data_IF_629409061787
#
_entry.id   IF_629409061787
#
_cell.length_a   1.000
_cell.length_b   1.000
_cell.length_c   1.000
_cell.angle_alpha   90.00
_cell.angle_beta   90.00
_cell.angle_gamma   90.00
#
_symmetry.space_group_name_H-M   'P 1'
#
loop_
_entity.id
_entity.type
_entity.pdbx_description
1 polymer ?
#
# COMPACT_ATOMS: atom_id res chain seq x y z
N UNK A 1 16.26 -5.34 2.35
CA UNK A 1 15.42 -5.51 2.96
C UNK A 1 16.23 -4.81 4.81
N UNK A 2 15.73 -3.98 5.56
CA UNK A 2 15.87 -3.94 6.70
C UNK A 2 14.52 -3.59 7.78
N UNK A 3 14.96 -3.84 8.90
CA UNK A 3 13.73 -3.18 10.60
C UNK A 3 14.06 -1.71 10.22
N UNK A 4 12.94 -0.82 10.14
CA UNK A 4 12.75 0.52 10.62
C UNK A 4 11.70 1.10 11.11
N UNK A 5 11.80 1.93 12.03
CA UNK A 5 10.88 2.91 12.79
C UNK A 5 9.83 3.95 11.81
N UNK A 6 8.78 4.12 11.71
CA UNK A 6 8.34 4.96 10.64
C UNK A 6 7.54 5.81 11.77
N UNK A 7 7.74 6.85 11.57
CA UNK A 7 6.73 7.82 12.19
C UNK A 7 5.26 8.18 11.44
N UNK A 8 4.14 8.43 12.35
CA UNK A 8 3.11 8.43 12.16
C UNK A 8 2.08 9.42 10.35
N UNK A 9 1.97 9.15 10.16
CA UNK A 9 1.39 9.65 8.72
C UNK A 9 -0.03 9.45 8.29
N UNK A 10 -0.35 11.01 7.34
CA UNK A 10 -2.53 10.76 7.32
C UNK A 10 -2.01 10.39 5.31
N UNK A 11 -3.03 10.14 4.81
CA UNK A 11 -3.22 9.39 3.37
C UNK A 11 -4.47 10.08 3.28
N UNK A 12 -4.72 11.16 2.23
CA UNK A 12 -6.08 11.03 1.56
C UNK A 12 -6.28 10.83 0.36
N UNK A 13 -7.17 10.17 -0.06
CA UNK A 13 -7.40 9.36 -0.91
C UNK A 13 -8.75 8.29 -1.18
N UNK A 14 -8.96 7.48 -1.66
CA UNK A 14 -10.57 6.43 -1.80
C UNK A 14 -9.50 4.89 -1.75
N UNK A 15 -10.53 4.50 -1.22
CA UNK A 15 -10.45 2.85 -0.35
C UNK A 15 -11.42 1.70 -1.31
N UNK A 16 -10.87 0.54 -1.31
CA UNK A 16 -12.01 -0.90 -1.33
C UNK A 16 -11.63 -1.60 -0.62
N UNK A 17 -12.57 -2.48 -0.54
CA UNK A 17 -12.37 -3.28 0.14
C UNK A 17 -12.83 -4.38 -0.93
N UNK A 18 -11.42 -5.64 -0.44
CA UNK A 18 -10.71 -6.67 -1.63
C UNK A 18 -10.29 -8.02 -0.83
N UNK A 19 -10.07 -8.76 -1.19
CA UNK A 19 -9.31 -10.26 -0.85
C UNK A 19 -7.80 -10.85 -1.96
N UNK A 20 -6.93 -11.06 -1.76
CA UNK A 20 -5.96 -11.87 -2.39
C UNK A 20 -7.05 -12.55 -3.94
N UNK A 21 -7.59 -13.76 -3.39
CA UNK A 21 -8.24 -14.51 -4.30
C UNK A 21 -9.19 -13.58 -5.42
N UNK A 22 -10.09 -12.81 -4.95
CA UNK A 22 -10.80 -11.80 -5.91
C UNK A 22 -9.65 -10.77 -6.67
N UNK A 23 -7.75 -10.77 -6.72
CA UNK A 23 -7.25 -9.95 -7.39
C UNK A 23 -6.37 -10.56 -8.15
N UNK A 24 -6.86 -12.12 -7.88
CA UNK A 24 -6.47 -12.83 -8.67
C UNK A 24 -6.98 -12.60 -10.41
N UNK A 25 -7.86 -13.09 -10.26
CA UNK A 25 -8.97 -13.04 -11.43
C UNK A 25 -9.67 -11.82 -12.02
N UNK A 26 -8.76 -11.31 -12.99
CA UNK A 26 -9.21 -9.94 -13.92
C UNK A 26 -10.71 -9.62 -13.63
N UNK A 27 -11.85 -10.25 -13.66
CA UNK A 27 -13.25 -9.76 -13.99
C UNK A 27 -13.80 -9.44 -12.23
N UNK A 28 -13.15 -9.70 -11.03
CA UNK A 28 -13.20 -9.16 -10.04
C UNK A 28 -11.95 -8.57 -9.17
N UNK A 29 -10.82 -8.08 -10.22
CA UNK A 29 -9.79 -7.40 -9.15
C UNK A 29 -10.59 -6.00 -8.92
N UNK A 30 -9.96 -5.76 -8.23
CA UNK A 30 -10.29 -3.64 -7.99
C UNK A 30 -9.26 -2.97 -7.29
N UNK A 31 -7.93 -3.55 -7.57
CA UNK A 31 -7.00 -2.95 -7.46
C UNK A 31 -6.06 -1.41 -8.45
N UNK A 32 -6.37 -2.28 -9.38
CA UNK A 32 -5.95 -1.77 -10.67
C UNK A 32 -7.22 -0.55 -10.99
N UNK A 33 -8.42 -0.86 -10.89
CA UNK A 33 -9.49 0.07 -10.96
C UNK A 33 -9.16 1.48 -9.84
N UNK A 34 -9.06 0.79 -8.85
CA UNK A 34 -8.87 1.99 -7.69
C UNK A 34 -7.50 3.09 -8.29
N UNK A 35 -6.09 2.25 -8.63
CA UNK A 35 -5.13 2.94 -9.11
C UNK A 35 -5.55 4.05 -10.06
N UNK A 36 -6.17 3.56 -11.44
CA UNK A 36 -6.45 4.42 -12.06
C UNK A 36 -7.70 5.51 -11.80
N UNK A 37 -8.55 5.22 -10.92
CA UNK A 37 -9.38 6.40 -10.54
C UNK A 37 -8.53 7.48 -10.14
N UNK A 38 -7.82 6.53 -9.03
CA UNK A 38 -7.35 8.08 -7.95
C UNK A 38 -6.32 8.70 -9.19
N UNK A 39 -5.63 8.24 -9.97
CA UNK A 39 -4.92 8.98 -10.89
C UNK A 39 -5.65 9.99 -11.88
N UNK A 40 -6.42 9.50 -12.03
CA UNK A 40 -7.62 10.14 -12.62
C UNK A 40 -8.45 11.87 -12.18
N UNK A 41 -8.71 11.31 -10.38
CA UNK A 41 -8.65 12.41 -10.04
C UNK A 41 -7.97 13.39 -9.31
N UNK A 42 -7.01 12.57 -8.72
CA UNK A 42 -5.89 13.22 -8.11
C UNK A 42 -4.83 13.74 -8.49
N UNK A 43 -4.40 13.34 -10.03
CA UNK A 43 -3.39 13.72 -10.76
C UNK A 43 -3.07 15.89 -11.06
N UNK A 44 -3.93 16.39 -10.83
CA UNK A 44 -3.94 17.47 -11.08
C UNK A 44 -4.04 18.09 -9.96
N UNK A 45 -4.52 17.56 -8.36
CA UNK A 45 -4.59 18.03 -6.96
C UNK A 45 -3.17 17.73 -6.03
N UNK A 46 -2.02 16.98 -6.70
CA UNK A 46 -1.36 16.78 -5.90
C UNK A 46 -0.31 17.89 -5.87
N UNK A 47 0.28 17.94 -4.09
CA UNK A 47 1.08 19.07 -4.29
C UNK A 47 2.56 18.68 -4.65
N UNK A 48 3.52 19.59 -4.59
CA UNK A 48 4.94 19.45 -4.63
C UNK A 48 5.27 18.80 -3.32
N UNK A 49 6.22 17.69 -3.94
CA UNK A 49 6.48 16.67 -2.82
C UNK A 49 5.92 15.91 -1.74
N UNK A 50 4.38 15.78 -2.52
CA UNK A 50 3.65 14.71 -2.38
C UNK A 50 3.66 12.88 -2.67
N UNK A 51 4.03 12.28 -1.65
CA UNK A 51 3.97 11.05 -1.43
C UNK A 51 3.08 10.54 -1.69
N UNK A 52 2.82 9.28 -3.03
CA UNK A 52 1.97 7.87 -3.18
C UNK A 52 2.21 7.20 -2.34
N UNK A 53 0.73 6.78 -1.94
CA UNK A 53 0.50 5.30 -1.00
C UNK A 53 -0.67 4.27 -1.48
N UNK A 54 -0.16 2.89 -1.23
CA UNK A 54 -0.86 2.52 -1.40
C UNK A 54 -1.15 2.02 -0.05
N UNK A 55 -2.05 2.07 0.87
CA UNK A 55 -2.52 1.42 2.10
C UNK A 55 -2.83 -0.09 2.40
N UNK A 56 -2.69 -0.79 2.97
CA UNK A 56 -3.08 -2.09 3.50
C UNK A 56 -3.51 -2.03 5.13
N UNK A 57 -5.11 -2.20 5.16
CA UNK A 57 -5.13 -2.05 6.52
C UNK A 57 -6.82 -2.92 6.92
N UNK A 58 -7.54 -2.83 8.64
CA UNK A 58 -8.70 -3.44 8.49
C UNK A 58 -8.77 -4.77 7.66
N UNK A 59 -7.24 -5.42 8.16
CA UNK A 59 -7.41 -6.95 8.24
C UNK A 59 -8.49 -7.93 8.56
N UNK A 60 -9.22 -9.16 8.09
CA UNK A 60 -10.15 -10.05 8.63
C UNK A 60 -9.58 -10.92 9.32
N UNK A 61 -8.72 -11.66 8.51
CA UNK A 61 -7.38 -12.77 8.69
C UNK A 61 -6.49 -12.90 8.21
N UNK A 62 -5.43 -12.08 8.39
CA UNK A 62 -4.46 -12.35 8.12
C UNK A 62 -3.96 -11.99 6.40
N UNK A 63 -3.35 -13.08 5.80
CA UNK A 63 -3.16 -12.91 4.21
C UNK A 63 -4.14 -13.42 3.68
N UNK A 64 -5.33 -14.34 3.80
CA UNK A 64 -6.48 -15.14 3.19
C UNK A 64 -7.70 -14.14 3.49
N UNK A 65 -7.72 -13.56 4.53
CA UNK A 65 -8.69 -12.49 4.89
C UNK A 65 -9.23 -11.40 3.54
N UNK A 66 -10.06 -10.84 3.83
CA UNK A 66 -10.43 -9.52 3.27
C UNK A 66 -9.22 -8.30 3.98
N UNK A 67 -9.02 -7.36 3.09
CA UNK A 67 -8.37 -6.01 3.57
C UNK A 67 -8.93 -5.05 2.85
N UNK A 68 -8.65 -3.74 3.45
CA UNK A 68 -8.95 -2.29 2.81
C UNK A 68 -7.86 -2.26 2.33
N UNK A 69 -7.68 -1.81 1.21
CA UNK A 69 -6.39 -0.80 0.54
C UNK A 69 -7.26 0.52 0.10
N UNK A 70 -6.34 1.87 0.40
CA UNK A 70 -6.23 2.87 0.20
C UNK A 70 -5.26 3.47 -0.16
N UNK A 71 -6.00 3.75 -1.71
CA UNK A 71 -4.49 4.38 -2.41
C UNK A 71 -5.28 6.31 -1.99
N UNK A 72 -3.56 6.89 -2.05
CA UNK A 72 -3.84 7.98 -1.74
C UNK A 72 -2.78 8.71 -1.78
N UNK A 73 -2.57 9.92 -1.27
CA UNK A 73 -1.69 11.15 -1.12
C UNK A 73 -1.19 11.86 0.22
N UNK A 74 0.07 11.67 0.91
CA UNK A 74 0.40 13.29 1.91
C UNK A 74 -0.40 14.42 2.15
N UNK A 75 0.04 14.50 0.65
CA UNK A 75 -0.36 16.32 0.65
C UNK A 75 -1.18 16.51 -0.76
N UNK A 76 -2.39 17.16 -0.73
CA UNK A 76 -3.97 17.32 -1.58
C UNK A 76 -4.02 18.73 -1.60
N UNK A 77 -4.36 19.41 -2.37
CA UNK A 77 -5.08 20.90 -2.22
C UNK A 77 -6.39 20.51 -1.91
N UNK A 78 -6.73 20.81 -0.15
CA UNK A 78 -7.90 20.97 0.33
C UNK A 78 -9.36 20.99 -0.99
N UNK A 79 -10.20 20.20 -0.60
CA UNK A 79 -11.39 20.37 -1.23
C UNK A 79 -11.51 19.27 -2.26
N UNK A 80 -10.42 18.95 -2.86
CA UNK A 80 -10.14 18.06 -4.04
C UNK A 80 -11.03 16.86 -4.70
N UNK A 81 -11.35 15.80 -3.67
CA UNK A 81 -12.27 14.98 -4.28
C UNK A 81 -13.47 14.64 -3.57
N UNK A 82 -14.82 14.33 -4.25
CA UNK A 82 -15.81 13.89 -4.04
C UNK A 82 -15.44 12.51 -3.22
N UNK A 83 -16.09 12.17 -2.20
CA UNK A 83 -15.77 10.87 -1.85
C UNK A 83 -14.09 10.29 -1.58
N UNK A 84 -13.25 11.00 -1.00
CA UNK A 84 -12.57 10.72 -0.47
C UNK A 84 -12.49 10.32 0.60
N UNK A 85 -11.06 9.39 1.30
CA UNK A 85 -11.62 9.42 2.81
C UNK A 85 -9.98 10.11 3.52
N UNK A 86 -9.92 10.35 4.67
CA UNK A 86 -8.39 10.14 5.26
C UNK A 86 -8.43 9.36 6.05
N UNK A 87 -6.87 8.51 5.79
CA UNK A 87 -6.44 7.50 6.67
C UNK A 87 -5.39 7.77 7.39
N UNK A 88 -5.23 8.32 9.10
CA UNK A 88 -4.33 8.04 9.75
C UNK A 88 -3.68 6.38 9.62
N UNK A 89 -2.38 6.46 9.25
CA UNK A 89 -1.14 5.53 9.58
C UNK A 89 -0.49 5.95 10.61
N UNK A 90 -0.37 4.83 11.46
CA UNK A 90 0.09 5.20 13.18
C UNK A 90 1.93 4.82 13.20
N UNK A 91 2.99 5.51 13.95
CA UNK A 91 3.72 5.01 13.83
C UNK A 91 4.04 3.62 14.19
N UNK A 92 5.29 2.74 14.09
CA UNK A 92 5.28 1.75 14.26
C UNK A 92 6.75 0.81 13.42
N UNK A 93 6.98 -0.51 13.72
CA UNK A 93 8.23 -0.94 13.35
C UNK A 93 7.85 -1.96 12.23
N UNK A 94 8.36 -1.62 10.87
CA UNK A 94 8.38 -2.04 9.48
C UNK A 94 9.51 -2.89 9.54
N UNK A 95 9.30 -3.97 8.82
CA UNK A 95 10.56 -4.37 7.62
C UNK A 95 10.19 -4.01 6.55
N UNK A 96 11.22 -3.27 6.06
CA UNK A 96 10.81 -2.45 4.53
C UNK A 96 11.81 -3.13 3.61
N UNK A 97 11.29 -3.34 2.76
CA UNK A 97 11.43 -4.21 1.03
C UNK A 97 11.62 -3.14 0.03
N UNK A 98 12.77 -2.85 -0.63
CA UNK A 98 12.52 -1.78 -1.91
C UNK A 98 13.03 -2.53 -3.13
N UNK A 99 12.25 -1.64 -4.36
CA UNK A 99 12.85 -2.13 -5.26
C UNK A 99 12.72 -1.06 -6.47
N UNK A 100 13.54 -1.12 -8.05
CA UNK A 100 13.67 -0.08 -8.46
C UNK A 100 13.19 -1.04 -10.49
N UNK A 101 12.14 -0.49 -10.68
CA UNK A 101 12.52 -1.24 -12.16
C UNK A 101 10.70 -0.51 -12.49
N UNK A 102 10.29 -1.58 -14.16
CA UNK A 102 8.77 -0.96 -14.37
C UNK A 102 8.31 -1.28 -13.65
N UNK A 103 6.83 -0.03 -13.34
CA UNK A 103 6.00 -0.38 -12.52
C UNK A 103 4.43 -0.10 -13.92
N UNK A 104 3.41 -1.26 -13.25
CA UNK A 104 3.66 -1.86 -12.18
C UNK A 104 4.18 -3.42 -12.04
N UNK A 105 5.04 -3.78 -12.93
CA UNK A 105 5.55 -5.70 -12.56
C UNK A 105 6.69 -5.38 -11.28
N UNK A 106 7.44 -4.16 -11.30
CA UNK A 106 8.00 -4.47 -10.07
C UNK A 106 7.54 -4.45 -8.71
N UNK A 107 5.92 -3.83 -8.27
CA UNK A 107 5.23 -3.84 -6.72
C UNK A 107 4.64 -5.48 -6.96
N UNK A 108 4.23 -5.79 -8.23
CA UNK A 108 3.89 -7.05 -8.36
C UNK A 108 4.78 -8.58 -7.63
N UNK A 109 6.29 -8.39 -8.17
CA UNK A 109 7.52 -9.15 -8.13
C UNK A 109 7.77 -8.74 -6.84
N UNK A 110 7.66 -7.54 -6.19
CA UNK A 110 8.42 -7.56 -5.17
C UNK A 110 7.71 -7.64 -3.71
N UNK A 111 6.04 -7.67 -4.00
CA UNK A 111 5.07 -8.45 -3.10
C UNK A 111 5.32 -10.04 -2.88
N UNK A 112 5.76 -10.67 -4.41
CA UNK A 112 5.59 -12.33 -4.39
C UNK A 112 7.14 -12.39 -3.82
N UNK A 113 8.33 -11.97 -3.44
CA UNK A 113 9.46 -11.60 -2.76
C UNK A 113 8.74 -11.98 -0.96
N UNK A 114 8.09 -11.17 -0.56
CA UNK A 114 7.40 -10.74 0.23
C UNK A 114 6.65 -12.06 1.13
N UNK A 115 5.87 -12.36 0.16
CA UNK A 115 5.14 -13.89 0.58
C UNK A 115 6.09 -14.89 0.10
N UNK A 116 7.06 -15.25 -0.35
CA UNK A 116 7.68 -15.81 0.27
C UNK A 116 8.71 -15.91 1.11
N UNK A 117 9.17 -14.81 1.66
CA UNK A 117 9.88 -14.36 2.88
C UNK A 117 9.22 -14.77 3.97
N UNK A 118 7.66 -14.35 4.05
CA UNK A 118 6.65 -14.54 5.46
C UNK A 118 6.82 -16.34 5.67
N UNK A 119 6.32 -16.71 3.93
CA UNK A 119 6.17 -17.97 4.26
C UNK A 119 7.57 -19.12 4.74
N UNK A 120 8.38 -18.61 4.65
CA UNK A 120 9.62 -18.79 5.40
C UNK A 120 9.51 -19.78 6.41
N UNK A 121 9.94 -21.48 6.77
CA UNK A 121 9.92 -21.82 8.11
C UNK A 121 10.48 -20.92 9.34
N UNK A 122 11.81 -20.95 8.85
CA UNK A 122 12.65 -19.93 9.32
C UNK A 122 12.97 -18.63 9.51
N UNK A 123 11.75 -17.65 9.26
CA UNK A 123 11.11 -16.33 9.20
C UNK A 123 11.09 -16.01 10.75
N UNK A 124 11.96 -15.10 10.95
CA UNK A 124 12.04 -14.61 12.52
C UNK A 124 11.40 -13.28 12.96
N UNK A 125 10.83 -12.98 11.92
CA UNK A 125 9.28 -12.19 11.67
C UNK A 125 8.52 -12.11 11.64
N UNK A 126 7.42 -11.64 12.60
CA UNK A 126 5.79 -12.39 12.35
C UNK A 126 5.28 -10.83 11.90
N UNK A 127 4.18 -10.89 10.92
CA UNK A 127 3.83 -9.65 10.66
C UNK A 127 2.72 -9.37 11.56
N UNK A 128 2.22 -8.33 12.02
CA UNK A 128 1.46 -7.31 12.73
C UNK A 128 0.12 -7.37 12.09
N UNK A 129 -0.39 -7.70 10.61
CA UNK A 129 -1.27 -7.25 10.02
C UNK A 129 -2.25 -5.93 10.44
N UNK A 130 -1.74 -5.00 10.69
CA UNK A 130 -2.35 -3.65 11.25
C UNK A 130 -1.99 -2.98 10.08
N UNK A 131 -1.05 -2.04 9.43
CA UNK A 131 -0.73 -0.93 8.36
C UNK A 131 0.01 -1.13 7.55
N UNK A 132 0.01 -2.34 6.31
CA UNK A 132 1.54 -2.51 5.37
C UNK A 132 1.04 -1.44 4.11
N UNK A 133 2.07 -0.76 3.78
CA UNK A 133 1.98 0.25 2.51
C UNK A 133 3.01 0.15 1.48
N UNK A 134 2.46 0.20 0.77
CA UNK A 134 3.41 0.83 -0.57
C UNK A 134 3.85 2.51 -0.35
N UNK A 135 5.17 2.38 -0.85
CA UNK A 135 5.49 4.08 -1.19
C UNK A 135 5.79 4.19 -2.01
N UNK A 136 5.44 4.61 -3.24
CA UNK A 136 5.66 4.99 -4.05
C UNK A 136 6.86 6.77 -4.34
N UNK A 137 8.39 6.19 -4.47
CA UNK A 137 9.47 7.37 -4.13
C UNK A 137 9.39 8.20 -5.34
N UNK A 138 9.50 7.27 -6.32
CA UNK A 138 9.07 8.39 -7.91
C UNK A 138 8.67 6.85 -9.04
N UNK A 139 8.74 7.37 -10.16
CA UNK A 139 8.31 6.74 -11.34
C UNK A 139 8.42 4.80 -11.60
N UNK A 140 9.96 5.43 -10.68
CA UNK A 140 10.28 3.56 -11.18
C UNK A 140 10.52 3.11 -9.68
N UNK A 141 10.47 3.63 -8.23
CA UNK A 141 11.05 2.98 -7.38
C UNK A 141 9.87 3.25 -6.47
N UNK A 142 9.79 1.98 -5.76
CA UNK A 142 9.00 1.76 -4.38
C UNK A 142 9.66 0.76 -3.31
N UNK A 143 8.89 1.33 -1.89
CA UNK A 143 9.17 0.68 -0.97
C UNK A 143 7.50 -0.27 -0.23
N UNK A 144 7.57 -1.18 -0.28
CA UNK A 144 6.89 -1.91 0.95
C UNK A 144 7.56 -2.35 1.42
N UNK A 145 6.46 -1.35 2.77
CA UNK A 145 6.75 -1.57 4.19
C UNK A 145 5.35 -2.42 5.10
N UNK A 146 6.41 -3.51 5.76
CA UNK A 146 4.97 -4.48 6.29
C UNK A 146 5.51 -4.04 8.32
N UNK A 147 4.49 -4.15 8.26
CA UNK A 147 4.44 -3.53 10.02
C UNK A 147 4.02 -4.93 10.25
N UNK A 148 5.39 -5.49 11.89
CA UNK A 148 5.58 -6.30 12.29
C UNK A 148 5.65 -6.23 13.77
N UNK A 149 5.54 -7.23 14.65
CA UNK A 149 5.34 -6.89 16.40
C UNK A 149 6.86 -7.18 17.13
#
# INVERSE_FOLDING_TARGET
MDIRHHEGFSVTGFTVRTCNLSEQEASTAKIASLWQHFYQQASAHLEAQSSVYGVYSNYESGVSGKYDLTVGATRMSPDCLNGQVELAVPAGKYLVFSAKGEMPATVINLWQEIWTYFADSDCLQKRAYSYDYERYLDDSSVEICIAID
#
